data_IF_030119409137
#
_entry.id   IF_030119409137
#
_cell.length_a   1.000
_cell.length_b   1.000
_cell.length_c   1.000
_cell.angle_alpha   90.00
_cell.angle_beta   90.00
_cell.angle_gamma   90.00
#
_symmetry.space_group_name_H-M   'P 1'
#
loop_
_entity.id
_entity.type
_entity.pdbx_description
1 polymer ?
#
# COMPACT_ATOMS: atom_id res chain seq x y z
N UNK A 1 18.75 -3.79 -11.88
CA UNK A 1 18.32 -2.84 -12.03
C UNK A 1 16.82 -3.14 -12.97
N UNK A 2 15.86 -2.21 -12.97
CA UNK A 2 14.61 -2.23 -14.09
C UNK A 2 15.11 -1.83 -15.65
N UNK A 3 16.06 -1.10 -15.89
CA UNK A 3 16.13 0.04 -16.80
C UNK A 3 17.41 -1.43 -17.21
N UNK A 4 18.28 -2.74 -16.76
CA UNK A 4 18.84 -3.02 -17.52
C UNK A 4 18.26 -4.39 -17.88
N UNK A 5 17.32 -4.68 -17.06
CA UNK A 5 16.18 -5.51 -17.61
C UNK A 5 15.71 -5.50 -18.94
N UNK A 6 14.72 -4.19 -19.06
CA UNK A 6 14.79 -3.57 -20.71
C UNK A 6 15.35 -3.20 -21.25
N UNK A 7 16.65 -3.12 -20.66
CA UNK A 7 17.89 -3.12 -22.19
C UNK A 7 18.20 -4.52 -22.77
N UNK A 8 17.71 -5.55 -21.76
CA UNK A 8 17.98 -7.34 -22.41
C UNK A 8 17.22 -7.61 -22.81
N UNK A 9 15.89 -6.83 -22.34
CA UNK A 9 14.79 -7.59 -23.54
C UNK A 9 14.07 -6.66 -24.90
N UNK A 10 15.18 -5.38 -24.60
CA UNK A 10 14.76 -4.86 -26.49
C UNK A 10 16.26 -5.62 -27.55
N UNK A 11 17.34 -6.40 -26.74
CA UNK A 11 18.24 -7.30 -27.16
C UNK A 11 17.88 -8.74 -27.97
N UNK A 12 17.36 -9.15 -26.89
CA UNK A 12 16.12 -10.42 -27.37
C UNK A 12 15.00 -9.78 -28.66
N UNK A 13 14.43 -8.83 -28.80
CA UNK A 13 13.46 -8.51 -29.87
C UNK A 13 14.32 -8.11 -30.53
N UNK A 14 15.42 -7.54 -30.87
CA UNK A 14 16.16 -7.38 -32.13
C UNK A 14 16.78 -9.19 -32.53
N UNK A 15 17.52 -9.50 -31.76
CA UNK A 15 17.76 -10.89 -32.12
C UNK A 15 16.76 -11.64 -32.94
N UNK A 16 15.19 -11.84 -32.26
CA UNK A 16 14.38 -12.26 -32.94
C UNK A 16 14.04 -11.78 -34.29
N UNK A 17 14.44 -10.71 -34.32
CA UNK A 17 13.91 -10.16 -35.80
C UNK A 17 15.31 -10.32 -36.67
N UNK A 18 16.21 -10.60 -36.11
CA UNK A 18 17.47 -10.66 -37.17
C UNK A 18 17.66 -11.87 -37.48
N UNK A 19 17.14 -13.35 -36.46
CA UNK A 19 17.39 -14.45 -36.68
C UNK A 19 15.71 -15.36 -36.51
N UNK A 20 14.90 -15.49 -36.93
CA UNK A 20 13.90 -15.90 -37.03
C UNK A 20 14.04 -17.36 -36.79
N UNK A 21 14.69 -18.04 -37.13
CA UNK A 21 15.20 -19.49 -36.80
C UNK A 21 14.90 -19.25 -35.46
N UNK A 22 15.44 -18.42 -34.80
CA UNK A 22 16.02 -18.91 -33.19
C UNK A 22 14.64 -18.07 -32.36
N UNK A 23 13.63 -17.50 -32.97
CA UNK A 23 12.17 -16.95 -32.51
C UNK A 23 11.70 -17.85 -31.00
N UNK A 24 11.82 -19.07 -31.35
CA UNK A 24 10.55 -20.03 -30.56
C UNK A 24 11.94 -19.82 -29.04
N UNK A 25 12.96 -19.72 -29.34
CA UNK A 25 13.89 -19.85 -27.90
C UNK A 25 14.07 -18.31 -27.40
N UNK A 26 14.61 -17.63 -27.88
CA UNK A 26 14.01 -16.06 -27.89
C UNK A 26 13.20 -15.96 -26.97
N UNK A 27 11.91 -16.19 -27.20
CA UNK A 27 10.62 -16.29 -26.68
C UNK A 27 10.92 -16.67 -25.26
N UNK A 28 11.24 -18.51 -25.21
CA UNK A 28 11.88 -18.90 -23.69
C UNK A 28 12.34 -18.35 -22.85
N UNK A 29 13.67 -17.64 -23.81
CA UNK A 29 15.09 -17.19 -22.95
C UNK A 29 14.16 -15.81 -22.18
N UNK A 30 13.45 -15.18 -22.81
CA UNK A 30 12.73 -13.50 -22.50
C UNK A 30 11.73 -13.88 -21.19
N UNK A 31 10.59 -15.32 -21.28
CA UNK A 31 9.93 -15.80 -20.23
C UNK A 31 10.50 -15.84 -19.19
N UNK A 32 11.75 -16.98 -18.88
CA UNK A 32 12.87 -17.17 -17.99
C UNK A 32 13.17 -15.89 -17.65
N UNK A 33 13.88 -14.89 -18.19
CA UNK A 33 14.57 -13.88 -17.76
C UNK A 33 13.38 -12.79 -16.57
N UNK A 34 12.16 -13.00 -17.39
CA UNK A 34 10.85 -12.11 -16.71
C UNK A 34 10.47 -12.84 -15.31
N UNK A 35 9.95 -14.38 -15.16
CA UNK A 35 10.25 -15.05 -14.00
C UNK A 35 11.04 -14.90 -13.37
N UNK A 36 12.80 -15.33 -13.66
CA UNK A 36 13.37 -14.85 -12.66
C UNK A 36 13.65 -13.63 -11.95
N UNK A 37 13.05 -12.33 -12.40
CA UNK A 37 13.34 -10.76 -12.21
C UNK A 37 12.12 -11.09 -11.25
N UNK A 38 11.16 -11.39 -11.42
CA UNK A 38 9.97 -11.00 -10.44
C UNK A 38 9.69 -12.07 -9.16
N UNK A 39 10.45 -13.29 -9.33
CA UNK A 39 11.10 -13.84 -8.22
C UNK A 39 12.19 -13.42 -7.20
N UNK A 40 12.99 -12.89 -8.06
CA UNK A 40 14.31 -12.25 -7.52
C UNK A 40 13.79 -10.86 -6.40
N UNK A 41 13.31 -10.33 -7.19
CA UNK A 41 12.55 -8.87 -6.72
C UNK A 41 11.57 -9.31 -5.86
N UNK A 42 10.88 -10.44 -5.31
CA UNK A 42 9.44 -10.61 -4.63
C UNK A 42 10.85 -11.34 -3.50
N UNK A 43 11.58 -12.04 -3.45
CA UNK A 43 12.34 -12.51 -2.57
C UNK A 43 13.24 -11.38 -1.67
N UNK A 44 13.75 -10.01 -2.68
CA UNK A 44 14.57 -9.10 -1.93
C UNK A 44 13.61 -8.18 -1.02
N UNK A 45 12.36 -7.93 -1.53
CA UNK A 45 11.68 -6.96 -0.91
C UNK A 45 10.87 -7.57 0.35
N UNK A 46 9.79 -8.99 -0.15
CA UNK A 46 9.05 -9.53 0.34
C UNK A 46 9.77 -10.58 1.63
N UNK A 47 10.32 -11.19 0.92
CA UNK A 47 11.12 -12.23 1.79
C UNK A 47 12.48 -11.85 2.50
N UNK A 48 12.35 -10.38 2.84
CA UNK A 48 14.03 -9.79 3.12
C UNK A 48 14.88 -10.48 2.85
N UNK A 49 15.34 -10.93 1.51
CA UNK A 49 16.67 -11.13 0.95
C UNK A 49 17.84 -10.02 0.98
N UNK A 50 16.83 -8.72 0.61
CA UNK A 50 18.18 -7.95 0.52
C UNK A 50 18.69 -7.22 1.57
N UNK A 51 17.70 -7.85 3.25
CA UNK A 51 18.82 -7.57 4.80
C UNK A 51 20.37 -8.38 4.34
N UNK A 52 20.06 -9.62 3.85
CA UNK A 52 20.80 -10.48 3.63
C UNK A 52 22.34 -10.40 2.69
N UNK A 53 21.71 -10.29 1.80
CA UNK A 53 22.65 -9.51 0.27
C UNK A 53 22.88 -8.21 0.04
N UNK A 54 22.61 -7.16 0.90
CA UNK A 54 22.62 -5.84 0.57
C UNK A 54 23.08 -5.39 1.90
N UNK A 55 23.09 -5.93 2.79
CA UNK A 55 23.09 -5.58 4.18
C UNK A 55 22.35 -4.29 5.14
N UNK A 56 21.03 -4.16 4.12
CA UNK A 56 20.17 -3.05 4.70
C UNK A 56 19.72 -4.13 5.82
N UNK A 57 19.60 -2.57 7.01
CA UNK A 57 19.23 -2.66 8.45
C UNK A 57 17.13 -2.96 8.36
N UNK A 58 16.75 -2.56 7.04
CA UNK A 58 15.24 -3.13 7.35
C UNK A 58 14.87 -2.90 5.80
N UNK A 59 13.68 -3.77 5.34
CA UNK A 59 12.78 -3.14 4.64
C UNK A 59 11.50 -1.94 4.43
N UNK A 60 12.30 -0.84 4.18
CA UNK A 60 11.10 0.08 4.30
C UNK A 60 9.61 0.45 3.41
N UNK A 61 8.84 1.25 3.69
CA UNK A 61 7.76 1.94 2.86
C UNK A 61 8.61 1.95 1.55
N UNK A 62 9.63 2.63 1.42
CA UNK A 62 10.43 3.62 0.50
C UNK A 62 10.67 2.62 -0.57
N UNK A 63 11.14 1.54 -0.21
CA UNK A 63 11.37 0.06 -0.70
C UNK A 63 10.65 -0.68 -1.51
N UNK A 64 9.64 -1.08 -0.44
CA UNK A 64 8.19 -1.84 -1.29
C UNK A 64 7.57 -0.72 -2.37
N UNK A 65 7.48 0.44 -1.90
CA UNK A 65 6.91 1.51 -3.03
C UNK A 65 7.95 1.80 -4.54
N UNK A 66 9.26 1.82 -4.12
CA UNK A 66 10.15 1.78 -5.50
C UNK A 66 9.76 0.27 -6.28
N UNK A 67 9.31 -1.20 -5.54
CA UNK A 67 9.73 -1.79 -5.98
C UNK A 67 8.28 -2.35 -6.36
N UNK A 68 6.99 -2.11 -6.11
CA UNK A 68 6.04 -2.32 -7.00
C UNK A 68 5.97 -1.30 -8.29
N UNK A 69 6.09 -0.49 -8.24
CA UNK A 69 6.95 0.63 -9.62
C UNK A 69 7.69 0.06 -10.43
N UNK A 70 8.64 -0.73 -10.15
CA UNK A 70 9.17 -1.44 -11.28
C UNK A 70 8.69 -2.58 -11.83
N UNK A 71 8.38 -3.43 -10.88
CA UNK A 71 7.07 -4.38 -10.72
C UNK A 71 5.88 -4.08 -11.95
N UNK A 72 5.13 -2.99 -11.68
CA UNK A 72 4.15 -2.48 -12.49
C UNK A 72 4.52 -1.90 -13.99
N UNK A 73 5.46 -1.43 -13.46
CA UNK A 73 6.45 -0.88 -15.28
C UNK A 73 6.28 -2.47 -16.09
N UNK A 74 6.93 -2.78 -15.59
CA UNK A 74 7.57 -4.57 -16.05
C UNK A 74 6.17 -5.25 -17.00
N UNK A 75 5.23 -5.54 -15.92
CA UNK A 75 4.00 -5.64 -16.05
C UNK A 75 3.14 -5.10 -17.11
N UNK A 76 3.30 -3.64 -17.31
CA UNK A 76 2.59 -2.67 -18.34
C UNK A 76 3.51 -2.92 -19.74
N UNK A 77 4.70 -3.64 -19.56
CA UNK A 77 5.19 -3.98 -20.96
C UNK A 77 5.00 -5.27 -21.53
N UNK A 78 4.63 -6.16 -20.68
CA UNK A 78 4.80 -7.28 -21.16
C UNK A 78 3.49 -8.14 -22.45
N UNK A 79 2.66 -6.68 -22.73
CA UNK A 79 1.92 -7.12 -23.99
C UNK A 79 2.20 -6.52 -24.96
N UNK A 80 3.41 -5.84 -25.67
CA UNK A 80 3.95 -5.14 -26.41
C UNK A 80 5.09 -5.97 -26.62
N UNK A 81 5.48 -7.00 -25.26
CA UNK A 81 7.44 -7.29 -25.93
C UNK A 81 6.58 -8.88 -26.32
N UNK A 82 5.17 -9.11 -25.88
CA UNK A 82 4.33 -10.32 -26.44
C UNK A 82 4.31 -9.72 -27.75
N UNK A 83 3.69 -8.79 -28.04
CA UNK A 83 3.06 -8.57 -29.61
C UNK A 83 4.14 -8.34 -30.69
N UNK A 84 5.35 -8.27 -29.97
CA UNK A 84 6.54 -8.18 -30.99
C UNK A 84 7.06 -9.77 -31.27
N UNK A 85 6.93 -10.58 -29.70
CA UNK A 85 8.19 -11.79 -30.01
C UNK A 85 7.29 -12.61 -30.67
N UNK A 86 5.66 -12.90 -30.52
CA UNK A 86 4.75 -13.45 -31.15
C UNK A 86 4.51 -13.64 -32.60
N UNK A 87 5.37 -12.59 -33.63
CA UNK A 87 4.84 -12.19 -34.85
C UNK A 87 5.48 -13.12 -35.55
N UNK A 88 6.42 -14.00 -35.82
CA UNK A 88 7.38 -14.77 -36.04
C UNK A 88 7.29 -16.13 -35.92
N UNK A 89 6.40 -16.60 -34.78
CA UNK A 89 6.40 -17.98 -34.10
C UNK A 89 5.25 -18.56 -34.92
N UNK A 90 6.09 -20.00 -34.90
CA UNK A 90 4.81 -21.02 -35.22
C UNK A 90 3.86 -21.37 -34.81
N UNK A 91 2.57 -21.36 -35.48
CA UNK A 91 1.05 -21.23 -34.83
C UNK A 91 1.19 -22.74 -33.67
N UNK A 92 1.92 -23.93 -34.09
CA UNK A 92 1.78 -24.97 -33.74
C UNK A 92 2.66 -25.01 -32.33
N UNK A 93 3.28 -23.93 -32.17
CA UNK A 93 3.99 -23.98 -30.75
C UNK A 93 3.79 -22.67 -30.51
N UNK A 94 2.61 -21.35 -30.89
CA UNK A 94 2.29 -20.54 -30.31
C UNK A 94 1.66 -20.38 -28.72
N UNK A 95 0.72 -21.22 -29.03
CA UNK A 95 -0.09 -21.60 -27.73
C UNK A 95 0.24 -21.77 -26.29
N UNK A 96 1.86 -22.69 -26.30
CA UNK A 96 2.43 -23.14 -24.97
C UNK A 96 2.63 -22.04 -24.82
N UNK A 97 3.83 -21.10 -25.81
CA UNK A 97 4.56 -19.72 -25.35
C UNK A 97 3.89 -18.95 -24.47
N UNK A 98 2.05 -18.64 -25.20
CA UNK A 98 1.23 -17.62 -25.07
C UNK A 98 1.20 -18.19 -23.19
N UNK A 99 0.88 -19.32 -23.34
CA UNK A 99 0.40 -19.96 -22.02
C UNK A 99 1.29 -19.16 -20.58
N UNK A 100 2.96 -19.56 -20.91
CA UNK A 100 3.64 -19.37 -20.04
C UNK A 100 3.68 -17.64 -19.78
N UNK A 101 3.76 -16.81 -20.84
CA UNK A 101 3.68 -15.48 -20.49
C UNK A 101 3.00 -15.12 -19.97
N UNK A 102 1.46 -15.58 -19.97
CA UNK A 102 0.39 -15.40 -20.00
C UNK A 102 0.38 -15.51 -18.07
N UNK A 103 1.02 -16.65 -17.63
CA UNK A 103 1.31 -17.22 -16.64
C UNK A 103 2.33 -15.99 -15.68
N UNK A 104 3.65 -15.23 -16.56
CA UNK A 104 4.07 -14.69 -16.04
C UNK A 104 3.36 -13.16 -15.72
N UNK A 105 2.69 -12.94 -16.60
CA UNK A 105 1.56 -11.64 -16.22
C UNK A 105 1.05 -11.70 -15.22
N UNK A 106 0.55 -13.05 -15.17
CA UNK A 106 -0.36 -12.72 -13.57
C UNK A 106 0.65 -12.75 -12.37
N UNK A 107 1.90 -13.74 -12.41
CA UNK A 107 2.84 -13.30 -11.25
C UNK A 107 3.24 -12.24 -10.79
N UNK A 108 3.89 -11.38 -12.17
CA UNK A 108 3.66 -9.88 -11.35
C UNK A 108 2.45 -9.10 -11.37
N UNK A 109 1.13 -9.25 -11.96
CA UNK A 109 -0.01 -8.72 -10.78
C UNK A 109 -0.08 -9.19 -9.52
N UNK A 110 0.10 -10.69 -9.04
CA UNK A 110 0.09 -10.70 -7.53
C UNK A 110 1.20 -10.40 -6.91
N UNK A 111 2.29 -10.11 -7.32
CA UNK A 111 3.17 -9.54 -6.27
C UNK A 111 3.26 -8.59 -6.09
N UNK A 112 2.73 -7.38 -7.31
CA UNK A 112 2.55 -6.57 -6.68
C UNK A 112 1.41 -6.23 -5.72
N UNK A 113 0.34 -6.73 -6.11
CA UNK A 113 -0.87 -6.71 -5.61
C UNK A 113 -0.22 -7.32 -3.43
N UNK A 114 0.46 -8.16 -3.48
CA UNK A 114 1.17 -8.92 -2.14
C UNK A 114 1.96 -7.31 -1.90
N UNK A 115 2.85 -6.43 -2.49
CA UNK A 115 3.81 -5.84 -1.66
C UNK A 115 2.64 -4.55 -1.38
N UNK A 116 1.79 -4.01 -2.36
CA UNK A 116 -0.03 -3.27 -1.71
C UNK A 116 -0.34 -3.88 -0.07
N UNK A 117 -0.21 -4.90 0.15
CA UNK A 117 -1.11 -5.57 0.93
C UNK A 117 -0.32 -5.59 1.94
N UNK A 118 1.26 -5.76 1.70
CA UNK A 118 2.19 -5.61 3.01
C UNK A 118 2.16 -4.38 3.77
N UNK A 119 2.58 -3.16 2.52
CA UNK A 119 1.96 -1.76 3.19
C UNK A 119 1.02 -1.68 3.64
N UNK A 120 -0.20 -2.00 3.49
CA UNK A 120 -1.58 -1.89 4.27
C UNK A 120 -1.32 -2.69 5.73
N UNK A 121 -0.21 -3.80 5.45
CA UNK A 121 -0.23 -4.66 6.82
C UNK A 121 0.81 -3.60 7.78
N UNK A 122 1.91 -3.07 7.55
CA UNK A 122 2.72 -1.96 8.27
C UNK A 122 2.11 -0.79 9.18
N UNK A 123 1.13 -0.54 8.29
CA UNK A 123 0.12 0.67 8.75
C UNK A 123 -1.19 0.08 10.02
N UNK A 124 -1.34 -1.26 9.48
CA UNK A 124 -1.81 -1.99 10.59
C UNK A 124 -0.92 -1.90 11.85
N UNK A 125 -0.28 -2.65 11.69
CA UNK A 125 0.96 -3.00 13.13
C UNK A 125 1.39 -1.73 13.44
N UNK A 126 1.49 -0.62 13.01
CA UNK A 126 1.89 1.04 13.80
C UNK A 126 0.64 1.45 14.22
N UNK A 127 -0.58 1.40 13.97
CA UNK A 127 -1.82 1.70 14.61
C UNK A 127 -1.87 0.85 15.55
N UNK A 128 -2.08 -0.57 15.42
CA UNK A 128 -2.02 -1.82 16.65
C UNK A 128 -0.96 -1.15 18.04
N UNK A 129 0.03 -0.69 17.80
CA UNK A 129 1.42 -0.50 18.24
C UNK A 129 1.01 0.43 19.26
N UNK A 130 0.31 1.29 18.77
CA UNK A 130 -0.48 3.38 19.21
C UNK A 130 -1.53 2.60 20.31
N UNK A 131 -2.43 1.71 19.29
CA UNK A 131 -3.22 1.55 20.16
C UNK A 131 -3.41 0.83 21.80
N UNK A 132 -2.55 -0.04 21.89
CA UNK A 132 -1.52 -0.57 22.87
C UNK A 132 -1.40 0.47 24.29
N UNK A 133 -0.62 1.69 23.79
CA UNK A 133 -0.49 2.58 24.41
C UNK A 133 -1.78 3.84 24.90
N UNK A 134 -2.47 3.50 24.65
CA UNK A 134 -4.28 4.22 24.56
C UNK A 134 -4.36 3.80 26.18
N UNK A 135 -4.89 2.64 27.01
CA UNK A 135 -5.03 2.55 28.03
C UNK A 135 -4.07 3.16 29.57
N UNK A 136 -2.86 3.15 29.31
CA UNK A 136 -2.38 4.25 29.90
C UNK A 136 -2.51 6.13 29.84
N UNK A 137 -2.84 6.19 28.74
CA UNK A 137 -2.92 7.60 28.10
C UNK A 137 -4.05 8.30 29.13
N UNK A 138 -5.00 7.40 28.95
CA UNK A 138 -6.77 7.41 29.25
C UNK A 138 -6.69 7.50 30.74
N UNK A 139 -5.83 7.20 31.33
CA UNK A 139 -5.64 7.05 32.71
C UNK A 139 -5.30 8.68 33.47
N UNK A 140 -4.45 8.85 32.69
CA UNK A 140 -4.28 10.89 32.66
C UNK A 140 -5.52 11.45 32.14
N UNK A 141 -6.44 11.01 31.73
CA UNK A 141 -7.80 11.98 31.73
C UNK A 141 -8.53 12.48 32.53
N UNK A 142 -8.94 11.80 33.59
CA UNK A 142 -9.35 11.82 35.09
C UNK A 142 -8.62 13.07 35.47
N UNK A 143 -7.54 13.77 35.62
CA UNK A 143 -6.72 14.75 36.07
C UNK A 143 -7.65 15.91 35.99
N UNK A 144 -7.05 16.81 36.63
CA UNK A 144 -8.04 18.20 36.55
C UNK A 144 -7.87 18.81 34.95
N UNK A 145 -8.37 19.73 34.72
CA UNK A 145 -8.82 20.02 33.44
C UNK A 145 -7.04 21.18 33.06
N UNK A 146 -6.48 20.76 32.34
CA UNK A 146 -5.34 21.86 32.18
C UNK A 146 -5.58 22.82 31.51
N UNK A 147 -6.53 23.27 30.67
CA UNK A 147 -6.72 23.90 29.58
C UNK A 147 -6.52 23.91 28.27
N UNK A 148 -5.63 22.76 28.02
CA UNK A 148 -5.11 22.10 27.07
C UNK A 148 -6.05 22.12 26.12
N UNK A 149 -5.27 22.59 25.00
CA UNK A 149 -6.78 21.99 23.87
C UNK A 149 -5.64 21.46 22.73
N UNK A 150 -5.16 20.78 22.95
CA UNK A 150 -4.39 20.17 22.11
C UNK A 150 -4.87 18.69 21.99
N UNK A 151 -4.73 17.87 21.26
CA UNK A 151 -5.14 16.57 21.08
C UNK A 151 -3.78 15.35 21.70
N UNK A 152 -4.31 14.26 22.45
CA UNK A 152 -3.47 13.51 23.06
C UNK A 152 -1.99 13.19 22.13
N UNK A 153 -1.35 12.75 22.96
CA UNK A 153 -0.12 12.03 22.11
C UNK A 153 -0.30 10.74 21.50
N UNK A 154 -1.37 10.17 21.70
CA UNK A 154 -2.10 8.86 20.78
C UNK A 154 -2.14 9.80 19.57
N UNK A 155 -3.30 10.41 19.65
CA UNK A 155 -4.23 11.19 18.74
C UNK A 155 -2.97 11.67 17.22
N UNK A 156 -2.28 12.56 18.27
CA UNK A 156 -0.85 13.07 17.52
C UNK A 156 0.52 12.17 16.89
N UNK A 157 0.31 10.78 17.72
CA UNK A 157 1.06 9.91 16.92
C UNK A 157 0.67 8.89 16.00
N UNK A 158 -0.51 8.31 15.95
CA UNK A 158 -1.29 7.71 14.70
C UNK A 158 -1.71 8.52 13.75
N UNK A 159 -1.78 9.90 13.68
CA UNK A 159 -1.97 11.05 12.55
C UNK A 159 -0.52 11.25 11.63
N UNK A 160 0.49 11.06 12.55
CA UNK A 160 2.07 11.37 11.93
C UNK A 160 2.46 9.92 11.45
N UNK A 161 2.25 8.94 11.89
CA UNK A 161 2.53 8.15 10.88
C UNK A 161 1.62 7.44 9.64
N UNK A 162 0.23 7.91 9.55
CA UNK A 162 -0.21 7.60 8.44
C UNK A 162 0.20 8.80 7.32
N UNK A 163 0.34 10.63 7.51
CA UNK A 163 0.68 11.35 6.96
C UNK A 163 2.23 10.94 6.39
N UNK A 164 3.12 10.25 7.31
CA UNK A 164 4.66 9.99 6.96
C UNK A 164 4.46 9.00 5.63
N UNK A 165 3.60 8.01 5.89
CA UNK A 165 3.55 6.83 4.78
C UNK A 165 2.99 7.48 3.22
N UNK A 166 1.65 8.42 3.68
CA UNK A 166 1.20 8.87 2.56
C UNK A 166 2.51 10.00 1.63
N UNK A 167 2.99 10.76 2.53
CA UNK A 167 4.25 11.61 2.34
C UNK A 167 5.38 11.13 1.18
N UNK A 168 5.54 9.56 1.74
CA UNK A 168 6.85 8.82 0.81
C UNK A 168 5.78 8.16 -0.47
N UNK A 169 4.41 7.02 0.06
CA UNK A 169 4.21 6.75 -0.90
C UNK A 169 3.51 8.00 -2.52
N UNK A 170 2.86 8.93 -2.09
CA UNK A 170 2.17 9.63 -3.07
C UNK A 170 3.57 10.74 -3.80
N UNK A 171 4.89 10.07 -3.43
CA UNK A 171 5.84 10.66 -4.57
C UNK A 171 6.66 9.48 -5.13
N UNK A 172 6.14 8.52 -5.14
CA UNK A 172 6.36 7.09 -6.15
C UNK A 172 5.40 6.07 -6.51
N UNK A 173 4.40 6.16 -6.44
CA UNK A 173 3.44 5.25 -6.51
C UNK A 173 2.38 6.42 -7.81
N UNK A 174 1.59 5.49 -8.59
CA UNK A 174 0.84 6.01 -9.02
C UNK A 174 -0.92 6.56 -8.63
N UNK A 175 -1.37 7.68 -9.03
CA UNK A 175 -2.63 7.87 -8.08
C UNK A 175 -3.62 6.80 -7.73
N UNK A 176 -3.76 5.97 -8.67
CA UNK A 176 -4.75 4.67 -8.79
C UNK A 176 -4.49 3.65 -7.54
N UNK A 177 -3.35 3.53 -7.98
CA UNK A 177 -2.27 2.29 -6.87
C UNK A 177 -2.40 2.69 -5.34
N UNK A 178 -1.96 4.20 -5.16
CA UNK A 178 -2.09 5.07 -4.06
C UNK A 178 -3.65 4.94 -3.54
N UNK A 179 -4.53 5.25 -4.24
CA UNK A 179 -5.72 5.34 -4.02
C UNK A 179 -6.35 3.85 -3.17
N UNK A 180 -5.83 2.75 -3.81
CA UNK A 180 -6.40 1.39 -3.62
C UNK A 180 -5.83 1.13 -2.33
N UNK A 181 -4.40 1.50 -2.08
CA UNK A 181 -3.42 1.21 -0.59
C UNK A 181 -4.19 2.06 0.32
N UNK A 182 -4.48 3.33 0.17
CA UNK A 182 -5.06 4.26 1.03
C UNK A 182 -6.93 4.08 1.63
N UNK A 183 -7.59 3.49 0.57
CA UNK A 183 -8.60 2.97 0.61
C UNK A 183 -8.73 2.00 1.98
N UNK A 184 -7.63 0.90 2.03
CA UNK A 184 -7.47 0.06 3.10
C UNK A 184 -7.49 0.04 4.38
N UNK A 185 -6.33 1.62 4.10
CA UNK A 185 -6.01 1.83 5.65
C UNK A 185 -7.10 3.00 6.15
N UNK A 186 -7.78 3.57 5.62
CA UNK A 186 -8.65 4.28 5.93
C UNK A 186 -10.14 3.28 6.39
N UNK A 187 -9.80 2.06 6.22
CA UNK A 187 -11.02 1.11 6.35
C UNK A 187 -10.55 0.60 7.85
N UNK A 188 -9.12 0.57 7.86
CA UNK A 188 -8.61 -0.09 8.84
C UNK A 188 -8.81 0.66 10.30
N UNK A 189 -8.47 2.33 10.23
CA UNK A 189 -8.22 3.29 10.35
C UNK A 189 -9.63 3.08 11.66
N UNK A 190 -10.98 3.65 10.70
CA UNK A 190 -12.02 3.60 10.92
C UNK A 190 -12.17 2.39 12.08
N UNK A 191 -12.56 1.28 11.78
CA UNK A 191 -12.45 -0.30 12.39
C UNK A 191 -12.02 -0.27 13.66
N UNK A 192 -10.59 0.04 13.86
CA UNK A 192 -9.65 -0.19 15.24
C UNK A 192 -9.68 0.82 15.90
N UNK A 193 -9.84 1.65 16.08
CA UNK A 193 -10.07 3.27 16.68
C UNK A 193 -11.60 3.11 17.01
N UNK A 194 -12.25 3.09 16.01
CA UNK A 194 -13.71 2.81 16.47
C UNK A 194 -13.65 1.38 18.14
N UNK A 195 -13.37 0.24 17.18
CA UNK A 195 -13.64 -0.58 18.37
C UNK A 195 -12.79 -0.28 19.59
N UNK A 196 -11.51 0.24 19.81
CA UNK A 196 -10.87 0.62 20.61
C UNK A 196 -11.33 1.82 21.74
N UNK A 197 -11.52 2.65 21.08
CA UNK A 197 -12.06 3.82 21.76
C UNK A 197 -14.05 3.50 22.45
N UNK A 198 -14.58 2.69 21.95
CA UNK A 198 -15.97 2.00 22.17
C UNK A 198 -15.96 0.72 23.71
N UNK A 199 -14.62 0.81 23.37
CA UNK A 199 -13.99 0.18 25.06
C UNK A 199 -13.40 0.73 25.94
N UNK A 200 -13.31 2.09 25.78
CA UNK A 200 -12.70 3.08 27.04
C UNK A 200 -13.73 3.26 28.12
N UNK A 201 -13.71 2.97 29.29
CA UNK A 201 -14.69 3.59 30.18
C UNK A 201 -14.19 5.06 30.47
N UNK A 202 -14.99 6.25 30.18
CA UNK A 202 -14.58 7.73 29.67
C UNK A 202 -15.83 8.25 30.38
N UNK A 203 -15.93 8.63 31.85
CA UNK A 203 -17.16 8.75 32.93
C UNK A 203 -17.21 10.20 32.96
N UNK A 204 -15.77 10.95 33.04
CA UNK A 204 -15.51 12.99 33.37
C UNK A 204 -15.88 12.85 32.26
N UNK A 205 -16.49 14.31 32.26
CA UNK A 205 -16.87 15.26 31.29
C UNK A 205 -15.85 15.79 30.73
N UNK A 206 -14.28 15.63 31.51
CA UNK A 206 -13.08 16.06 30.89
C UNK A 206 -12.62 15.20 29.95
N UNK A 207 -12.26 14.07 30.30
CA UNK A 207 -11.94 12.58 29.70
C UNK A 207 -13.05 12.55 28.20
N UNK A 208 -14.19 12.93 28.74
CA UNK A 208 -15.08 12.58 27.34
C UNK A 208 -14.88 14.23 25.98
N UNK A 209 -14.80 15.42 26.79
CA UNK A 209 -14.13 16.18 25.89
C UNK A 209 -12.56 15.90 25.14
N UNK A 210 -11.71 15.46 25.80
CA UNK A 210 -10.36 14.87 24.95
C UNK A 210 -10.74 13.49 24.73
N UNK A 211 -11.52 12.79 24.60
CA UNK A 211 -11.73 11.59 23.57
C UNK A 211 -12.31 12.45 22.19
N UNK A 212 -13.57 13.13 22.80
CA UNK A 212 -14.26 13.93 21.26
C UNK A 212 -12.98 14.55 19.92
N UNK A 213 -12.20 15.16 21.03
CA UNK A 213 -11.03 16.00 20.01
C UNK A 213 -10.16 15.39 19.84
N UNK A 214 -9.60 14.16 20.34
CA UNK A 214 -9.02 12.80 19.71
C UNK A 214 -9.73 12.60 18.36
N UNK A 215 -10.80 12.11 18.45
CA UNK A 215 -11.52 11.69 17.61
C UNK A 215 -11.63 12.70 16.43
N UNK A 216 -12.42 14.05 16.52
CA UNK A 216 -11.42 14.93 15.69
C UNK A 216 -10.39 15.20 14.77
N UNK A 217 -9.43 14.81 15.76
CA UNK A 217 -8.36 15.35 14.88
C UNK A 217 -7.99 14.17 14.18
N UNK A 218 -8.34 12.64 14.09
CA UNK A 218 -7.82 11.52 13.67
C UNK A 218 -9.10 11.89 12.74
N UNK A 219 -9.95 11.96 12.65
CA UNK A 219 -11.16 12.28 11.24
C UNK A 219 -10.47 13.30 10.89
N UNK A 220 -10.18 14.28 10.85
CA UNK A 220 -9.61 15.56 9.70
C UNK A 220 -8.49 15.11 9.51
N UNK A 221 -7.29 14.04 9.66
CA UNK A 221 -6.45 13.26 9.13
C UNK A 221 -7.14 12.25 8.03
N UNK A 222 -7.77 11.67 8.38
CA UNK A 222 -8.30 11.26 7.49
C UNK A 222 -9.18 11.18 6.50
N UNK A 223 -9.98 12.56 7.07
CA UNK A 223 -10.46 12.84 5.29
C UNK A 223 -9.62 13.53 4.07
N UNK A 224 -8.41 13.57 4.92
CA UNK A 224 -7.12 14.59 3.64
C UNK A 224 -6.52 13.22 3.11
N UNK A 225 -6.75 11.79 3.43
CA UNK A 225 -6.06 10.64 2.78
C UNK A 225 -6.41 10.76 1.28
N UNK A 226 -5.86 10.12 0.43
CA UNK A 226 -6.37 9.66 -1.25
C UNK A 226 -6.83 8.62 -0.97
N UNK A 227 -8.13 8.12 -0.21
CA UNK A 227 -9.16 7.30 -1.02
C UNK A 227 -9.96 7.46 -2.38
N UNK A 228 -10.27 6.84 -3.06
CA UNK A 228 -11.76 7.12 -3.80
C UNK A 228 -12.88 6.96 -2.70
N UNK A 229 -14.04 8.44 -2.79
CA UNK A 229 -15.12 7.66 -1.90
C UNK A 229 -15.78 7.07 -2.79
N UNK A 230 -16.66 6.14 -2.21
CA UNK A 230 -17.32 4.93 -3.13
C UNK A 230 -18.89 4.95 -1.91
N UNK A 231 -18.68 6.01 -0.85
CA UNK A 231 -20.51 6.04 -0.24
C UNK A 231 -20.75 7.84 -1.15
N UNK A 232 -22.40 7.62 -0.96
CA UNK A 232 -23.43 8.54 -1.02
C UNK A 232 -22.88 9.68 -0.15
N UNK A 233 -21.86 9.49 0.44
CA UNK A 233 -21.67 10.20 1.90
C UNK A 233 -21.03 11.78 1.04
N UNK A 234 -21.79 12.82 1.30
CA UNK A 234 -20.98 14.06 1.62
C UNK A 234 -19.38 14.13 1.80
N UNK A 235 -19.30 13.84 3.25
CA UNK A 235 -17.99 13.43 3.93
C UNK A 235 -16.77 13.04 2.64
N UNK A 236 -15.67 12.83 2.99
CA UNK A 236 -15.03 12.34 2.19
C UNK A 236 -14.38 10.90 3.42
N UNK A 237 -14.20 10.47 3.25
CA UNK A 237 -13.67 9.00 3.71
C UNK A 237 -14.46 8.99 5.14
N UNK A 238 -15.84 9.11 4.55
CA UNK A 238 -16.85 8.33 6.12
C UNK A 238 -16.52 7.63 6.28
N UNK A 239 -16.80 6.89 7.60
CA UNK A 239 -16.98 5.50 7.52
C UNK A 239 -17.53 5.50 9.30
N UNK A 240 -17.10 4.18 10.35
CA UNK A 240 -17.44 3.80 11.75
C UNK A 240 -17.00 4.54 12.56
N UNK A 241 -15.92 5.44 12.49
CA UNK A 241 -15.13 6.50 13.78
C UNK A 241 -16.20 7.70 13.37
N UNK A 242 -16.40 8.21 12.28
CA UNK A 242 -17.80 9.37 11.96
C UNK A 242 -19.12 9.10 12.93
N UNK A 243 -19.17 7.67 12.64
CA UNK A 243 -20.54 7.28 13.21
C UNK A 243 -20.23 7.11 14.63
N UNK A 244 -19.47 6.61 15.17
CA UNK A 244 -18.91 6.81 16.54
C UNK A 244 -18.79 8.54 17.41
N UNK A 245 -18.05 9.32 16.39
CA UNK A 245 -18.29 10.43 16.93
C UNK A 245 -20.09 11.09 17.15
N UNK A 246 -20.89 10.96 16.06
CA UNK A 246 -22.08 11.19 16.04
C UNK A 246 -23.00 10.86 17.54
N UNK A 247 -22.78 9.10 17.52
CA UNK A 247 -23.82 8.61 19.02
C UNK A 247 -23.29 9.28 19.99
N UNK A 248 -21.63 9.38 20.10
CA UNK A 248 -21.23 9.50 21.24
C UNK A 248 -21.55 10.91 21.77
N UNK A 249 -21.53 11.99 20.71
CA UNK A 249 -20.88 13.54 21.09
C UNK A 249 -22.08 14.45 20.48
N UNK A 250 -22.86 13.82 19.57
CA UNK A 250 -23.69 14.40 18.47
C UNK A 250 -23.15 14.97 17.24
N UNK A 251 -24.10 15.39 16.56
CA UNK A 251 -23.46 16.26 15.37
C UNK A 251 -23.24 17.54 15.71
N UNK A 252 -21.95 17.99 16.21
CA UNK A 252 -21.13 18.87 16.58
C UNK A 252 -19.77 18.96 15.37
N UNK A 253 -20.42 19.14 14.02
CA UNK A 253 -19.94 19.25 13.04
C UNK A 253 -20.37 20.81 12.80
N UNK A 254 -19.15 21.78 12.75
CA UNK A 254 -18.92 23.27 13.01
C UNK A 254 -19.04 23.84 13.89
N UNK A 255 -18.06 24.35 14.57
CA UNK A 255 -17.19 25.78 14.56
C UNK A 255 -15.85 25.84 14.65
#
# INVERSE_FOLDING_TARGET
SGLILLKMLSEYVDISKCLPSLSFEVVQRVVEILKHFNTRTCQLVLGAGAMQVSGLKSITSKHLALASQIISFVHSLIPDIRRVLFLKIPEARKHLLMSELDRVTQDYKVHRDEIHTKLVQIMRERLLANLRKLPQIVESWNGPDDNDSQPSLFAKAVTKEVTYLHRILSQILLEVDLQAIFRQVVQIFHSHITEAFSKLEVSSPQAKNRLCRDVQHILVCIRKLPAQNFSSEPVRNYGLLDEFLAEKFGTKVDE
#
